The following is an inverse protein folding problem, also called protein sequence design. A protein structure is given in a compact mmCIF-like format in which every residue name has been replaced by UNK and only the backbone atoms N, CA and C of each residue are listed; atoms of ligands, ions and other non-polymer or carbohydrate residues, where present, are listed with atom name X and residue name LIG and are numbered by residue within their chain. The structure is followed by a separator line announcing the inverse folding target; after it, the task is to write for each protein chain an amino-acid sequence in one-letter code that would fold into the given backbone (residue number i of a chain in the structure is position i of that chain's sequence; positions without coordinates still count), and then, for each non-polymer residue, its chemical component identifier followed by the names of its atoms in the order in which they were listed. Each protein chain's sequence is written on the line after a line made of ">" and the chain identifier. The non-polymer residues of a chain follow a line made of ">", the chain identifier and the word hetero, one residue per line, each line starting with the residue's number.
data_IF_225103669931
#
_entry.id   IF_225103669931
#
_cell.length_a   1.000
_cell.length_b   1.000
_cell.length_c   1.000
_cell.angle_alpha   90.00
_cell.angle_beta   90.00
_cell.angle_gamma   90.00
#
_symmetry.space_group_name_H-M   'P 1'
#
loop_
_entity.id
_entity.type
_entity.pdbx_description
1 polymer ?
#
# COMPACT_ATOMS: atom_id res chain seq x y z
N UNK A 1 5.57 -11.62 8.44
CA UNK A 1 6.53 -11.63 7.68
C UNK A 1 6.88 -10.08 6.90
N UNK A 2 6.38 -9.81 6.03
CA UNK A 2 6.32 -8.87 5.51
C UNK A 2 6.54 -7.22 6.57
N UNK A 3 5.75 -7.49 7.63
CA UNK A 3 5.23 -5.80 8.39
C UNK A 3 6.84 -5.82 8.98
N UNK A 4 7.41 -6.84 9.27
CA UNK A 4 8.86 -6.87 9.71
C UNK A 4 9.53 -5.88 8.69
N UNK A 5 9.79 -6.57 7.71
CA UNK A 5 10.53 -5.88 6.43
C UNK A 5 10.44 -4.67 6.03
N UNK A 6 9.54 -3.93 6.32
CA UNK A 6 9.00 -2.70 5.67
C UNK A 6 10.17 -2.02 6.70
N UNK A 7 9.65 -2.21 8.00
CA UNK A 7 10.38 -1.06 8.68
C UNK A 7 11.79 -0.85 9.20
N UNK A 8 12.23 -2.02 8.77
CA UNK A 8 13.93 -2.75 8.18
C UNK A 8 14.73 -2.31 7.47
N UNK A 9 13.61 -1.28 6.51
CA UNK A 9 14.43 -0.78 5.19
C UNK A 9 15.34 0.03 5.94
N UNK A 10 17.26 -0.26 5.53
CA UNK A 10 18.11 1.08 5.61
C UNK A 10 18.82 1.41 4.54
N UNK A 11 18.82 0.39 3.23
CA UNK A 11 19.41 0.96 2.00
C UNK A 11 18.41 0.92 1.19
N UNK A 12 18.87 1.55 -0.27
CA UNK A 12 18.17 1.43 -1.30
C UNK A 12 17.90 0.06 -1.81
N UNK A 13 19.32 -0.79 -1.77
CA UNK A 13 19.03 -2.38 -2.23
C UNK A 13 17.88 -2.90 -1.00
N UNK A 14 17.66 -2.79 -0.02
CA UNK A 14 16.49 -3.10 0.92
C UNK A 14 15.32 -3.06 0.43
N UNK A 15 15.13 -1.62 0.04
CA UNK A 15 13.83 -1.15 -0.46
C UNK A 15 13.73 -1.63 -1.86
N UNK A 16 14.37 -1.93 -2.62
CA UNK A 16 14.06 -2.81 -4.32
C UNK A 16 13.34 -4.14 -3.86
N UNK A 17 14.36 -4.88 -2.70
CA UNK A 17 14.19 -6.45 -2.44
C UNK A 17 12.53 -6.03 -1.97
N UNK A 18 12.28 -5.39 -1.06
CA UNK A 18 10.89 -5.08 -0.28
C UNK A 18 9.89 -4.89 -1.12
N UNK A 19 9.84 -3.99 -1.72
CA UNK A 19 9.16 -3.56 -3.20
C UNK A 19 8.34 -4.62 -4.02
N UNK A 20 9.52 -5.48 -4.42
CA UNK A 20 9.45 -6.45 -5.54
C UNK A 20 8.59 -7.89 -4.48
N UNK A 21 8.92 -7.46 -3.52
CA UNK A 21 8.14 -8.77 -2.34
C UNK A 21 6.90 -8.13 -1.80
N UNK A 22 6.63 -6.97 -1.98
CA UNK A 22 5.24 -6.30 -1.75
C UNK A 22 4.51 -6.63 -3.07
N UNK A 23 4.89 -6.54 -4.11
CA UNK A 23 4.75 -6.76 -5.28
C UNK A 23 3.83 -8.35 -5.67
N UNK A 24 4.51 -9.17 -5.36
CA UNK A 24 4.12 -10.52 -4.81
C UNK A 24 3.29 -10.43 -4.21
N UNK A 25 3.12 -10.71 -3.26
CA UNK A 25 2.34 -10.36 -2.25
C UNK A 25 1.33 -9.55 -2.52
N UNK A 26 0.86 -8.49 -2.99
CA UNK A 26 -0.57 -7.77 -4.06
C UNK A 26 -1.06 -8.72 -4.57
N UNK A 27 0.16 -8.70 -5.88
CA UNK A 27 -0.23 -9.78 -6.90
C UNK A 27 -1.00 -11.18 -6.38
N UNK A 28 -0.58 -11.83 -5.67
CA UNK A 28 -1.36 -13.16 -4.60
C UNK A 28 -2.77 -12.63 -3.90
N UNK A 29 -2.92 -11.57 -3.30
CA UNK A 29 -4.08 -11.78 -2.38
C UNK A 29 -4.65 -10.92 -2.63
N UNK A 30 -4.43 -9.58 -4.13
CA UNK A 30 -5.73 -8.76 -4.36
C UNK A 30 -6.25 -9.01 -5.74
N UNK A 31 -7.09 -9.55 -5.43
CA UNK A 31 -7.91 -10.00 -6.83
C UNK A 31 -7.85 -8.87 -7.62
N UNK A 32 -8.36 -7.82 -7.23
CA UNK A 32 -7.95 -6.54 -8.01
C UNK A 32 -7.26 -6.55 -8.50
N UNK A 33 -6.01 -5.91 -8.39
CA UNK A 33 -4.75 -6.23 -8.59
C UNK A 33 -4.00 -7.39 -9.95
N UNK A 34 -4.17 -8.14 -9.07
CA UNK A 34 -3.93 -9.69 -9.89
C UNK A 34 -4.73 -9.48 -11.23
N UNK A 35 -6.09 -9.24 -11.41
CA UNK A 35 -6.94 -9.27 -12.82
C UNK A 35 -6.34 -8.10 -13.69
N UNK A 36 -5.80 -6.72 -13.16
CA UNK A 36 -5.12 -5.72 -13.68
C UNK A 36 -3.92 -6.24 -14.47
N UNK A 37 -3.00 -6.61 -13.37
CA UNK A 37 -1.87 -7.56 -14.19
C UNK A 37 -1.99 -8.64 -14.95
N UNK A 38 -3.00 -9.13 -14.71
CA UNK A 38 -3.59 -10.50 -15.66
C UNK A 38 -3.60 -9.70 -17.00
N UNK A 39 -3.96 -8.78 -17.51
CA UNK A 39 -4.62 -8.48 -18.47
C UNK A 39 -3.38 -7.45 -19.44
N UNK A 40 -2.42 -6.50 -18.25
CA UNK A 40 -1.38 -6.15 -18.83
C UNK A 40 -0.15 -7.69 -19.49
N UNK A 41 -0.20 -9.01 -19.13
CA UNK A 41 0.46 -9.23 -19.60
C UNK A 41 1.64 -9.51 -18.11
N UNK A 42 1.40 -9.15 -17.17
CA UNK A 42 2.37 -8.80 -16.30
C UNK A 42 2.34 -10.13 -14.77
N UNK A 43 3.04 -10.94 -15.55
CA UNK A 43 3.74 -11.89 -14.12
C UNK A 43 4.46 -11.80 -12.86
N UNK A 44 4.16 -11.62 -11.34
CA UNK A 44 5.53 -11.64 -10.75
C UNK A 44 7.21 -12.30 -11.39
N UNK A 45 6.86 -13.13 -12.00
CA UNK A 45 8.06 -13.88 -12.71
C UNK A 45 9.33 -12.78 -13.70
N UNK A 46 8.32 -11.73 -14.19
CA UNK A 46 9.15 -10.96 -14.98
C UNK A 46 8.97 -9.62 -15.21
N UNK A 47 8.81 -8.98 -13.81
CA UNK A 47 9.05 -8.41 -13.06
C UNK A 47 10.32 -7.73 -11.98
N UNK A 48 11.73 -7.58 -12.22
CA UNK A 48 12.79 -7.83 -11.57
C UNK A 48 13.31 -6.56 -11.23
N UNK A 49 12.53 -5.25 -11.92
CA UNK A 49 12.79 -4.15 -11.00
C UNK A 49 11.90 -3.31 -10.45
N UNK A 50 11.52 -2.23 -9.74
CA UNK A 50 10.53 -1.44 -9.51
C UNK A 50 10.15 -0.53 -10.48
N UNK A 51 10.71 0.17 -11.44
CA UNK A 51 10.43 0.33 -12.70
C UNK A 51 8.98 -0.14 -13.40
N UNK A 52 8.74 -1.66 -13.41
CA UNK A 52 8.35 -2.55 -13.99
C UNK A 52 6.91 -2.66 -13.53
N UNK A 53 6.89 -2.98 -12.38
CA UNK A 53 5.52 -2.63 -11.58
C UNK A 53 4.18 -1.94 -12.11
N UNK A 54 2.95 -2.94 -12.49
CA UNK A 54 2.51 -1.99 -12.81
C UNK A 54 1.44 -1.12 -11.89
N UNK A 55 1.25 0.24 -12.35
CA UNK A 55 0.17 0.70 -11.62
C UNK A 55 -1.07 1.05 -11.55
N UNK A 56 -1.60 0.59 -10.48
CA UNK A 56 -3.19 0.62 -10.57
C UNK A 56 -3.53 1.73 -10.40
N UNK A 57 -4.85 1.67 -11.20
CA UNK A 57 -5.35 3.11 -11.66
C UNK A 57 -5.89 4.08 -10.42
N UNK A 58 -6.13 5.00 -9.90
CA UNK A 58 -6.80 5.49 -8.84
C UNK A 58 -8.20 5.44 -8.94
N UNK A 59 -8.82 5.47 -10.25
CA UNK A 59 -10.58 5.38 -10.30
C UNK A 59 -10.86 3.59 -9.72
N UNK A 60 -10.18 2.84 -9.83
CA UNK A 60 -10.29 0.92 -9.39
C UNK A 60 -10.92 1.48 -7.57
N UNK A 61 -10.49 2.14 -7.35
CA UNK A 61 -10.34 2.50 -5.57
C UNK A 61 -11.99 3.15 -5.47
N UNK A 62 -12.54 4.16 -6.51
CA UNK A 62 -13.65 4.10 -6.26
C UNK A 62 -14.76 3.18 -6.87
N UNK A 63 -14.53 2.47 -7.76
CA UNK A 63 -15.54 1.57 -8.17
C UNK A 63 -15.31 -0.05 -7.39
N UNK A 64 -14.06 -0.24 -7.45
CA UNK A 64 -13.61 -1.57 -6.87
C UNK A 64 -13.27 -1.71 -5.22
N UNK A 65 -13.48 -2.84 -4.45
CA UNK A 65 -12.59 -2.77 -3.24
C UNK A 65 -11.47 -3.49 -3.22
N UNK A 66 -10.26 -2.66 -3.49
CA UNK A 66 -9.01 -2.71 -3.45
C UNK A 66 -8.53 -3.32 -1.80
N UNK A 67 -8.25 -4.37 -2.10
CA UNK A 67 -7.98 -5.15 -0.69
C UNK A 67 -7.20 -6.41 -1.18
N UNK A 68 -5.72 -6.81 0.18
CA UNK A 68 -4.61 -7.93 -0.29
C UNK A 68 -4.89 -8.57 1.16
N UNK A 69 -6.32 -9.13 1.48
CA UNK A 69 -6.63 -9.41 2.66
C UNK A 69 -8.13 -10.18 2.63
N UNK A 70 -8.03 -11.54 2.85
CA UNK A 70 -9.52 -11.78 3.47
C UNK A 70 -10.37 -11.53 4.51
N UNK A 71 -9.21 -10.68 5.61
CA UNK A 71 -9.90 -10.14 6.86
C UNK A 71 -10.85 -9.21 6.19
N UNK A 72 -12.17 -8.84 7.21
CA UNK A 72 -12.42 -7.51 7.07
C UNK A 72 -11.63 -6.20 7.21
N UNK A 73 -11.71 -5.18 6.87
CA UNK A 73 -11.51 -3.81 7.01
C UNK A 73 -11.32 -3.20 8.49
N UNK A 74 -10.60 -2.96 9.17
CA UNK A 74 -10.81 -2.75 10.70
C UNK A 74 -10.93 -1.06 10.34
N UNK A 75 -10.86 -0.11 9.73
CA UNK A 75 -11.33 1.19 9.13
C UNK A 75 -11.46 1.31 7.55
N UNK A 76 -11.89 2.23 6.95
CA UNK A 76 -12.30 2.94 5.59
C UNK A 76 -12.62 4.13 5.01
N UNK A 77 -10.98 4.54 4.91
CA UNK A 77 -10.65 5.67 4.23
C UNK A 77 -11.34 6.45 3.25
N UNK A 78 -11.99 7.67 2.79
CA UNK A 78 -12.86 7.91 1.82
C UNK A 78 -12.28 9.65 1.56
N UNK A 79 -12.15 9.82 0.41
CA UNK A 79 -11.59 10.94 -0.47
C UNK A 79 -13.03 11.89 -0.07
N UNK A 80 -12.60 13.30 0.11
CA UNK A 80 -13.20 14.60 0.36
C UNK A 80 -14.21 14.23 -0.48
N UNK A 81 -13.99 13.45 -2.01
CA UNK A 81 -15.24 14.20 -2.88
C UNK A 81 -15.05 15.42 -3.56
N UNK A 82 -14.68 16.27 -3.95
CA UNK A 82 -14.79 17.51 -4.75
C UNK A 82 -15.61 17.66 -5.91
N UNK A 83 -15.40 16.87 -6.93
CA UNK A 83 -16.57 16.18 -8.13
C UNK A 83 -17.25 15.47 -8.17
N UNK A 84 -18.25 14.94 -7.64
CA UNK A 84 -18.51 13.66 -8.30
C UNK A 84 -19.80 12.57 -7.23
N UNK A 85 -20.52 11.85 -7.34
CA UNK A 85 -21.26 10.98 -6.91
C UNK A 85 -20.37 10.22 -5.51
N UNK A 86 -19.43 9.34 -6.61
CA UNK A 86 -18.66 8.36 -5.70
C UNK A 86 -17.19 8.84 -5.66
N UNK A 87 -17.16 8.83 -4.29
CA UNK A 87 -15.82 8.87 -3.31
C UNK A 87 -14.72 7.56 -3.71
N UNK A 88 -13.58 7.72 -3.79
CA UNK A 88 -12.56 6.51 -3.42
C UNK A 88 -12.37 5.78 -1.94
N UNK A 89 -12.27 4.78 -2.26
CA UNK A 89 -12.35 3.67 -0.75
C UNK A 89 -10.97 3.48 -0.68
N UNK A 90 -10.31 3.53 0.37
CA UNK A 90 -9.08 2.64 1.01
C UNK A 90 -9.60 1.69 2.10
N UNK A 91 -9.72 0.71 2.18
CA UNK A 91 -9.68 -0.08 2.77
C UNK A 91 -8.47 -0.85 3.81
N UNK A 92 -8.68 -0.74 5.55
CA UNK A 92 -7.34 -0.77 6.04
C UNK A 92 -7.65 -1.90 7.00
N UNK A 93 -7.25 -2.88 6.49
CA UNK A 93 -6.97 -4.34 7.39
C UNK A 93 -5.98 -4.31 8.84
N UNK A 94 -5.11 -3.60 9.63
CA UNK A 94 -4.13 -3.22 10.26
C UNK A 94 -4.19 -1.56 10.86
N UNK A 95 -4.57 -1.22 10.94
CA UNK A 95 -4.34 0.19 11.61
C UNK A 95 -3.57 0.36 12.61
N UNK A 96 -3.13 -0.50 13.02
CA UNK A 96 -1.63 -0.10 14.08
C UNK A 96 -0.46 -0.02 13.11
N UNK A 97 -0.42 -0.81 11.69
CA UNK A 97 0.45 -1.24 11.04
C UNK A 97 0.52 0.89 10.06
N UNK A 98 -0.87 1.66 10.00
CA UNK A 98 -0.87 2.48 9.27
C UNK A 98 0.11 3.52 10.24
N UNK A 99 -0.47 3.52 11.54
CA UNK A 99 0.31 4.24 13.13
C UNK A 99 1.80 4.30 13.32
N UNK A 100 1.92 3.11 13.03
CA UNK A 100 3.21 3.26 13.56
C UNK A 100 4.42 3.53 11.91
N UNK A 101 4.03 3.39 10.94
CA UNK A 101 4.59 4.14 10.10
C UNK A 101 4.72 5.37 9.71
N UNK A 102 3.73 5.91 10.64
CA UNK A 102 3.64 7.57 10.54
C UNK A 102 4.15 8.16 11.86
N UNK A 103 4.48 7.52 12.86
CA UNK A 103 4.80 7.81 13.93
C UNK A 103 6.38 8.16 13.58
N UNK A 104 6.68 6.65 13.27
CA UNK A 104 7.97 6.56 12.59
C UNK A 104 8.76 7.51 11.74
N UNK A 105 7.81 8.13 10.84
CA UNK A 105 8.19 8.93 9.75
C UNK A 105 8.25 10.45 10.58
N UNK A 106 7.13 10.61 11.26
CA UNK A 106 6.98 11.80 12.44
C UNK A 106 8.52 11.98 13.16
N UNK A 107 8.66 10.84 14.11
CA UNK A 107 9.97 10.94 15.02
C UNK A 107 11.22 11.37 14.21
N UNK A 108 11.39 10.71 12.70
CA UNK A 108 12.68 10.85 11.87
C UNK A 108 12.66 12.33 11.31
N UNK A 109 11.69 13.13 10.80
CA UNK A 109 11.55 14.26 10.04
C UNK A 109 11.77 15.11 11.03
N UNK A 110 10.99 14.93 12.37
CA UNK A 110 10.58 16.43 13.27
C UNK A 110 11.09 15.89 14.61
N UNK A 111 11.43 14.28 14.83
CA UNK A 111 11.53 14.14 16.63
C UNK A 111 10.52 13.73 17.44
N UNK A 112 10.91 14.05 18.73
CA UNK A 112 9.59 13.44 19.98
C UNK A 112 8.58 14.12 19.46
N UNK A 113 7.10 14.02 19.16
CA UNK A 113 5.81 14.40 18.98
C UNK A 113 5.61 15.15 20.30
N UNK A 114 6.13 14.56 21.35
CA UNK A 114 5.62 15.25 22.81
C UNK A 114 6.46 16.60 22.57
N UNK A 115 7.67 16.70 21.80
CA UNK A 115 8.31 17.87 21.72
C UNK A 115 7.66 19.19 20.82
N UNK A 116 6.40 18.76 20.59
CA UNK A 116 5.93 19.83 19.78
C UNK A 116 3.87 19.87 20.16
N UNK A 117 3.87 21.23 20.17
CA UNK A 117 2.39 21.63 20.93
C UNK A 117 1.76 21.71 19.51
N UNK A 118 0.75 21.81 18.83
CA UNK A 118 -0.28 22.33 18.06
C UNK A 118 -1.36 22.69 18.28
#
# INVERSE_FOLDING_TARGET
>A
MLRKSIFSITSEGDFKSVALKIFRHQFENNSVYRSFCDLLYKHPSDVSEIEQIPFLPISFFKTRKVISSTQNAEIVFSSSGTTGSQTSKHFVVDVSLYEESYRDAFVYFFGDVKDYAI
#
